data_IF_720014574356
#
_entry.id   IF_720014574356
#
_cell.length_a   1.000
_cell.length_b   1.000
_cell.length_c   1.000
_cell.angle_alpha   90.00
_cell.angle_beta   90.00
_cell.angle_gamma   90.00
#
_symmetry.space_group_name_H-M   'P 1'
#
loop_
_entity.id
_entity.type
_entity.pdbx_description
1 polymer ?
#
# COMPACT_ATOMS: atom_id res chain seq x y z
N UNK A 1 0.21 16.02 -21.00
CA UNK A 1 1.50 15.59 -21.49
C UNK A 1 1.84 13.97 -20.31
N UNK A 2 2.33 13.42 -21.38
CA UNK A 2 2.45 11.93 -21.05
C UNK A 2 4.24 11.94 -20.46
N UNK A 3 4.22 12.18 -19.09
CA UNK A 3 5.26 11.97 -18.74
C UNK A 3 5.95 10.48 -19.20
N UNK A 4 7.24 10.83 -19.77
CA UNK A 4 8.07 9.69 -19.87
C UNK A 4 8.19 8.87 -18.80
N UNK A 5 8.91 9.26 -17.50
CA UNK A 5 8.40 8.76 -16.74
C UNK A 5 7.86 7.52 -16.22
N UNK A 6 6.56 7.42 -16.97
CA UNK A 6 5.21 6.78 -16.19
C UNK A 6 4.70 5.64 -17.55
N UNK A 7 5.36 5.24 -18.70
CA UNK A 7 5.27 4.52 -19.66
C UNK A 7 4.64 3.48 -19.27
N UNK A 8 4.99 2.61 -18.36
CA UNK A 8 5.10 1.37 -17.60
C UNK A 8 3.72 1.12 -16.52
N UNK A 9 3.00 2.34 -16.30
CA UNK A 9 1.65 2.18 -15.34
C UNK A 9 1.37 1.70 -15.44
N UNK A 10 0.22 1.47 -16.68
CA UNK A 10 -0.26 0.02 -17.25
C UNK A 10 0.12 -1.24 -17.04
N UNK A 11 1.19 -1.61 -16.84
CA UNK A 11 1.83 -3.20 -16.84
C UNK A 11 1.81 -3.17 -15.68
N UNK A 12 2.75 -2.06 -14.81
CA UNK A 12 2.62 -2.16 -12.70
C UNK A 12 1.28 -2.72 -12.42
N UNK A 13 0.42 -1.75 -13.06
CA UNK A 13 -1.38 -2.16 -12.56
C UNK A 13 -1.81 -3.53 -12.76
N UNK A 14 -1.05 -4.27 -14.12
CA UNK A 14 -1.80 -5.48 -14.33
C UNK A 14 -0.83 -6.78 -13.32
N UNK A 15 0.56 -6.00 -13.57
CA UNK A 15 1.31 -7.11 -12.47
C UNK A 15 0.64 -7.42 -10.77
N UNK A 16 0.71 -6.26 -10.21
CA UNK A 16 -0.24 -5.73 -9.03
C UNK A 16 -1.74 -7.04 -8.91
N UNK A 17 -2.48 -6.82 -10.31
CA UNK A 17 -3.57 -6.92 -10.08
C UNK A 17 -3.51 -8.48 -10.18
N UNK A 18 -2.65 -8.93 -10.91
CA UNK A 18 -2.03 -10.81 -10.85
C UNK A 18 -2.27 -11.10 -8.55
N UNK A 19 -1.16 -10.14 -8.44
CA UNK A 19 -0.58 -10.65 -7.02
C UNK A 19 -2.21 -10.35 -6.14
N UNK A 20 -2.64 -9.33 -6.36
CA UNK A 20 -4.16 -9.61 -5.46
C UNK A 20 -5.25 -10.38 -5.49
N UNK A 21 -4.93 -11.47 -7.18
CA UNK A 21 -5.76 -12.59 -7.17
C UNK A 21 -4.93 -13.66 -6.73
N UNK A 22 -3.96 -13.52 -6.29
CA UNK A 22 -3.12 -14.67 -5.74
C UNK A 22 -2.60 -15.41 -7.30
N UNK A 23 -2.77 -14.70 -8.64
CA UNK A 23 -1.99 -15.27 -9.64
C UNK A 23 -0.83 -15.71 -9.76
N UNK A 24 0.09 -16.62 -10.51
CA UNK A 24 1.05 -16.67 -10.59
C UNK A 24 1.53 -16.66 -12.25
N UNK A 25 0.24 -16.28 -13.07
CA UNK A 25 0.62 -15.93 -14.51
C UNK A 25 -0.30 -14.89 -14.77
N UNK A 26 0.19 -14.20 -15.90
CA UNK A 26 -0.43 -13.32 -16.65
C UNK A 26 -0.58 -13.50 -18.48
N UNK A 27 -1.40 -13.22 -18.83
CA UNK A 27 -1.92 -14.39 -20.41
C UNK A 27 -1.64 -12.58 -21.05
N UNK A 28 -1.24 -12.69 -22.05
CA UNK A 28 -1.47 -10.99 -22.69
C UNK A 28 -1.37 -12.06 -24.30
N UNK A 29 -2.51 -11.18 -24.98
CA UNK A 29 -3.22 -11.05 -26.28
C UNK A 29 -1.45 -10.60 -27.03
N UNK A 30 -1.30 -11.36 -28.10
CA UNK A 30 0.01 -10.81 -28.68
C UNK A 30 -0.04 -8.67 -29.08
N UNK A 31 -0.85 -8.24 -29.14
CA UNK A 31 -0.95 -7.06 -29.55
C UNK A 31 -0.92 -6.32 -27.94
N UNK A 32 -1.46 -7.10 -26.92
CA UNK A 32 -1.11 -6.02 -25.45
C UNK A 32 -0.45 -7.28 -24.88
N UNK A 33 1.08 -6.89 -25.14
CA UNK A 33 1.98 -7.57 -24.30
C UNK A 33 2.26 -6.58 -24.09
N UNK A 34 3.31 -6.70 -22.59
CA UNK A 34 4.43 -5.34 -22.02
C UNK A 34 5.57 -5.50 -23.22
N UNK A 35 6.02 -4.49 -22.88
CA UNK A 35 7.46 -4.46 -24.15
C UNK A 35 8.67 -4.92 -23.31
N UNK A 36 9.62 -5.89 -24.40
CA UNK A 36 10.85 -6.03 -23.44
C UNK A 36 11.69 -5.34 -22.24
N UNK A 37 11.66 -4.05 -22.01
CA UNK A 37 11.85 -3.31 -21.59
C UNK A 37 11.33 -3.36 -20.10
N UNK A 38 9.80 -3.21 -19.97
CA UNK A 38 9.13 -3.26 -19.09
C UNK A 38 9.73 -5.16 -18.20
N UNK A 39 9.69 -5.96 -19.12
CA UNK A 39 10.18 -7.53 -18.33
C UNK A 39 11.47 -7.42 -17.62
N UNK A 40 12.73 -6.32 -18.19
CA UNK A 40 14.31 -6.22 -18.04
C UNK A 40 13.97 -5.55 -16.63
N UNK A 41 12.97 -4.51 -16.03
CA UNK A 41 13.22 -4.04 -14.97
C UNK A 41 12.67 -5.09 -13.86
N UNK A 42 11.66 -6.01 -14.24
CA UNK A 42 11.66 -6.98 -12.93
C UNK A 42 12.36 -7.72 -13.53
N UNK A 43 12.99 -8.36 -13.93
CA UNK A 43 14.48 -9.17 -14.07
C UNK A 43 15.81 -8.87 -13.80
N UNK A 44 15.77 -8.01 -13.08
CA UNK A 44 16.83 -6.47 -13.54
C UNK A 44 18.32 -7.55 -12.51
N UNK A 45 18.03 -7.90 -11.54
CA UNK A 45 18.79 -8.67 -10.87
C UNK A 45 18.77 -9.98 -10.81
N UNK A 46 17.63 -11.04 -11.01
CA UNK A 46 17.70 -12.14 -10.94
C UNK A 46 16.06 -13.16 -12.48
N UNK A 47 16.34 -13.51 -12.53
CA UNK A 47 14.90 -14.04 -13.95
C UNK A 47 14.05 -14.42 -12.85
N UNK A 48 13.44 -13.42 -12.27
CA UNK A 48 12.04 -14.30 -11.39
C UNK A 48 10.64 -14.56 -12.54
N UNK A 49 10.65 -13.64 -12.75
CA UNK A 49 9.17 -13.73 -14.41
C UNK A 49 10.02 -14.55 -15.75
N UNK A 50 9.04 -15.71 -15.61
CA UNK A 50 9.22 -17.06 -17.41
C UNK A 50 8.65 -16.07 -18.05
N UNK A 51 9.27 -16.36 -19.23
CA UNK A 51 8.17 -16.29 -20.91
C UNK A 51 7.81 -17.25 -21.83
N UNK A 52 6.25 -17.84 -21.88
CA UNK A 52 5.95 -18.68 -22.65
C UNK A 52 5.67 -18.17 -23.80
N UNK A 53 6.29 -18.22 -25.29
CA UNK A 53 5.59 -17.67 -26.57
C UNK A 53 4.63 -18.93 -27.42
N UNK A 54 3.05 -17.88 -27.49
CA UNK A 54 2.41 -18.68 -28.48
C UNK A 54 2.10 -18.45 -29.29
N UNK A 55 1.62 -19.00 -30.67
CA UNK A 55 1.47 -18.19 -32.06
C UNK A 55 0.50 -16.92 -31.57
N UNK A 56 -0.03 -16.91 -30.91
CA UNK A 56 -1.30 -15.75 -30.57
C UNK A 56 -1.27 -15.07 -29.33
N UNK A 57 -0.12 -15.71 -28.13
CA UNK A 57 -0.38 -15.29 -26.86
C UNK A 57 1.13 -15.57 -26.20
N UNK A 58 1.36 -13.89 -25.60
CA UNK A 58 2.49 -14.44 -24.29
C UNK A 58 1.81 -14.78 -23.17
N UNK A 59 3.14 -15.89 -22.28
CA UNK A 59 2.53 -15.80 -20.65
C UNK A 59 3.59 -15.81 -20.14
N UNK A 60 3.72 -14.69 -18.98
CA UNK A 60 4.45 -14.23 -18.04
C UNK A 60 4.25 -15.40 -17.19
N UNK A 61 4.85 -16.33 -15.92
CA UNK A 61 4.91 -16.54 -14.94
C UNK A 61 6.04 -16.49 -14.08
N UNK A 62 5.39 -16.73 -12.92
CA UNK A 62 6.81 -16.97 -11.73
C UNK A 62 6.48 -18.15 -10.84
N UNK A 63 7.35 -18.27 -9.91
CA UNK A 63 7.00 -19.27 -8.84
C UNK A 63 6.85 -18.27 -7.59
N UNK A 64 5.85 -18.83 -6.45
CA UNK A 64 5.56 -17.98 -5.47
C UNK A 64 6.48 -17.93 -4.42
N UNK A 65 7.94 -18.07 -4.70
CA UNK A 65 9.13 -18.05 -4.05
C UNK A 65 9.77 -16.74 -4.10
N UNK A 66 9.39 -15.98 -5.55
CA UNK A 66 10.07 -15.07 -6.34
C UNK A 66 8.92 -13.90 -6.19
N UNK A 67 7.93 -14.22 -5.92
CA UNK A 67 6.89 -12.84 -6.03
C UNK A 67 7.70 -11.38 -5.11
N UNK A 68 7.99 -12.12 -3.91
CA UNK A 68 9.08 -10.99 -2.81
C UNK A 68 10.40 -9.99 -3.90
N UNK A 69 10.91 -11.07 -4.41
CA UNK A 69 11.66 -9.90 -5.12
C UNK A 69 10.83 -9.37 -6.63
N UNK A 70 10.16 -9.93 -6.99
CA UNK A 70 9.67 -8.73 -8.50
C UNK A 70 8.33 -8.09 -7.48
N UNK A 71 8.18 -8.12 -6.08
CA UNK A 71 7.66 -6.82 -5.69
C UNK A 71 8.12 -5.99 -5.47
N UNK A 72 10.13 -6.33 -4.56
CA UNK A 72 10.54 -5.33 -4.84
C UNK A 72 11.34 -4.72 -5.96
N UNK A 73 11.62 -5.12 -6.85
CA UNK A 73 11.85 -4.62 -8.08
C UNK A 73 10.74 -3.62 -9.01
N UNK A 74 9.58 -4.28 -8.82
CA UNK A 74 8.52 -3.68 -9.25
C UNK A 74 8.09 -1.65 -7.94
N UNK A 75 8.80 -2.16 -7.16
CA UNK A 75 8.44 -0.88 -6.54
C UNK A 75 9.10 -0.05 -6.44
N UNK A 76 11.11 -0.35 -6.60
CA UNK A 76 11.96 0.06 -7.04
C UNK A 76 11.98 1.35 -8.13
N UNK A 77 11.45 0.55 -9.34
CA UNK A 77 11.04 1.53 -10.76
C UNK A 77 10.30 2.21 -10.07
N UNK A 78 9.16 1.95 -9.29
CA UNK A 78 7.49 2.87 -9.04
C UNK A 78 8.23 3.98 -8.50
N UNK A 79 9.05 3.66 -7.34
CA UNK A 79 9.86 4.99 -6.48
C UNK A 79 10.80 5.61 -7.49
N UNK A 80 11.92 4.74 -7.66
CA UNK A 80 12.75 6.10 -8.04
C UNK A 80 12.14 7.14 -9.89
N UNK A 81 11.03 6.25 -10.14
CA UNK A 81 10.56 7.04 -11.94
C UNK A 81 9.10 7.50 -11.72
N UNK A 82 8.35 6.99 -10.65
CA UNK A 82 7.05 7.96 -10.44
C UNK A 82 7.24 8.85 -10.31
N UNK A 83 6.35 10.03 -10.62
CA UNK A 83 6.35 10.99 -9.82
C UNK A 83 5.29 11.09 -9.03
N UNK A 84 5.10 12.07 -7.88
CA UNK A 84 4.45 12.38 -6.50
C UNK A 84 3.28 12.88 -6.95
N UNK A 85 1.95 11.90 -7.16
CA UNK A 85 0.88 13.01 -7.26
C UNK A 85 0.34 14.48 -6.13
N UNK A 86 0.85 15.90 -6.57
CA UNK A 86 1.50 16.80 -5.49
C UNK A 86 -0.24 16.91 -5.09
N UNK A 87 -1.43 16.41 -6.15
CA UNK A 87 -2.68 16.30 -5.21
C UNK A 87 -2.99 15.96 -3.54
N UNK A 88 -2.08 14.81 -3.29
CA UNK A 88 -2.10 14.11 -2.21
C UNK A 88 -1.84 15.06 -0.70
N UNK A 89 -0.89 16.52 -1.17
CA UNK A 89 -0.48 16.97 -0.44
C UNK A 89 -1.43 18.34 -0.01
N UNK A 90 -2.43 18.38 -1.12
CA UNK A 90 -3.17 19.35 -1.08
C UNK A 90 -4.24 19.25 0.52
N UNK A 91 -3.63 19.44 1.41
CA UNK A 91 -4.50 19.58 2.63
C UNK A 91 -6.18 19.98 2.68
N UNK A 92 -6.56 19.62 2.49
CA UNK A 92 -8.07 19.45 3.12
C UNK A 92 -8.29 20.04 4.74
N UNK A 93 -8.36 21.50 4.72
CA UNK A 93 -8.26 22.10 6.38
C UNK A 93 -9.57 21.37 7.15
N UNK A 94 -10.62 21.00 6.31
CA UNK A 94 -11.67 20.33 7.43
C UNK A 94 -11.99 19.00 7.90
N UNK A 95 -10.74 18.24 6.89
CA UNK A 95 -10.64 16.81 7.16
C UNK A 95 -9.61 16.93 8.70
N UNK A 96 -8.81 17.55 8.06
CA UNK A 96 -7.61 18.05 9.31
C UNK A 96 -8.55 18.55 10.48
N UNK A 97 -9.05 19.38 10.56
CA UNK A 97 -9.55 19.98 11.84
C UNK A 97 -10.73 18.68 12.35
N UNK A 98 -11.47 18.01 11.74
CA UNK A 98 -12.31 16.56 12.26
C UNK A 98 -11.43 15.51 12.97
N UNK A 99 -9.96 15.34 12.70
CA UNK A 99 -9.32 14.48 12.62
C UNK A 99 -8.68 15.33 14.09
N UNK A 100 -8.55 16.76 14.33
CA UNK A 100 -7.77 17.10 15.34
C UNK A 100 -8.95 17.55 16.61
N UNK A 101 -10.45 16.93 16.22
CA UNK A 101 -11.50 17.33 16.99
C UNK A 101 -11.37 15.82 17.81
N UNK A 102 -11.29 16.02 19.09
CA UNK A 102 -11.66 15.06 20.31
C UNK A 102 -12.69 14.14 19.77
N UNK A 103 -12.65 13.02 20.07
CA UNK A 103 -14.23 12.23 20.12
C UNK A 103 -15.43 12.75 21.56
N UNK A 104 -16.72 12.45 21.44
CA UNK A 104 -17.38 12.94 22.38
C UNK A 104 -17.43 11.42 23.32
N UNK A 105 -17.29 10.37 22.75
CA UNK A 105 -16.96 9.42 23.64
C UNK A 105 -16.07 8.76 23.56
N UNK A 106 -15.92 8.72 25.11
CA UNK A 106 -14.41 8.71 25.79
C UNK A 106 -13.95 7.45 25.40
N UNK A 107 -14.72 6.18 25.10
CA UNK A 107 -14.39 4.95 24.58
C UNK A 107 -13.17 5.19 23.06
N UNK A 108 -13.48 6.31 22.73
CA UNK A 108 -13.34 6.16 21.23
C UNK A 108 -11.96 7.17 21.00
N UNK A 109 -11.58 7.39 22.09
CA UNK A 109 -10.72 8.88 22.23
C UNK A 109 -9.40 7.83 22.50
N UNK A 110 -9.00 6.44 22.97
CA UNK A 110 -7.50 6.07 22.27
C UNK A 110 -7.33 5.98 21.31
N UNK A 111 -8.41 5.14 20.82
CA UNK A 111 -8.13 4.83 19.03
C UNK A 111 -8.02 6.07 18.27
N UNK A 112 -8.48 6.93 18.74
CA UNK A 112 -8.05 8.22 17.52
C UNK A 112 -6.76 8.67 18.17
N UNK A 113 -6.57 8.70 19.13
CA UNK A 113 -5.13 9.24 19.91
C UNK A 113 -4.30 8.29 18.98
N UNK A 114 -4.27 7.39 18.90
CA UNK A 114 -3.42 6.29 18.25
C UNK A 114 -3.04 6.05 16.82
N UNK A 115 -4.78 7.07 15.85
CA UNK A 115 -4.74 6.98 14.32
C UNK A 115 -3.97 8.76 14.35
N UNK A 116 -4.14 9.52 15.26
CA UNK A 116 -3.63 10.71 15.35
C UNK A 116 -1.68 10.80 15.55
N UNK A 117 -1.35 9.65 16.39
CA UNK A 117 0.32 9.72 16.80
C UNK A 117 0.60 9.06 15.68
N UNK A 118 -0.11 8.38 14.45
CA UNK A 118 0.31 7.27 12.95
C UNK A 118 0.02 8.23 12.35
N UNK A 119 -0.56 9.10 12.12
CA UNK A 119 -0.54 10.67 11.20
C UNK A 119 0.25 11.30 11.48
N UNK A 120 0.89 11.80 12.36
CA UNK A 120 1.73 12.83 12.50
C UNK A 120 3.21 12.24 12.97
N UNK A 121 3.35 10.79 12.97
CA UNK A 121 4.60 10.16 12.24
C UNK A 121 5.21 9.91 11.05
N UNK A 122 3.88 9.91 10.03
CA UNK A 122 4.22 9.53 9.15
C UNK A 122 5.66 10.58 8.20
N UNK A 123 6.37 11.23 7.84
CA UNK A 123 7.40 12.14 8.05
C UNK A 123 8.19 12.02 8.66
N UNK A 124 8.67 10.97 10.00
CA UNK A 124 9.39 10.84 10.78
C UNK A 124 10.42 9.31 10.46
N UNK A 125 11.59 9.40 10.73
CA UNK A 125 12.46 7.82 10.24
C UNK A 125 11.44 6.87 11.06
N UNK A 126 11.20 7.00 12.28
CA UNK A 126 10.69 6.18 13.17
C UNK A 126 9.05 5.72 12.95
N UNK A 127 8.05 6.50 11.40
CA UNK A 127 7.51 6.10 10.58
C UNK A 127 6.78 4.29 10.64
N UNK A 128 5.56 3.97 11.28
CA UNK A 128 5.33 2.64 11.00
C UNK A 128 4.86 2.01 9.28
N UNK A 129 5.21 3.30 8.92
CA UNK A 129 4.45 3.61 7.69
C UNK A 129 5.80 4.40 6.45
N UNK A 130 6.82 4.48 6.60
CA UNK A 130 7.71 4.64 5.84
C UNK A 130 7.63 5.09 4.25
N UNK A 131 7.35 6.19 3.68
CA UNK A 131 7.58 6.95 2.46
C UNK A 131 6.27 7.13 1.98
N UNK A 132 4.85 6.89 3.06
CA UNK A 132 3.50 7.23 3.10
C UNK A 132 3.17 8.09 3.28
N UNK A 133 2.18 8.93 3.07
CA UNK A 133 1.07 10.39 3.16
C UNK A 133 -0.28 10.23 3.65
N UNK A 134 -0.74 10.69 4.86
CA UNK A 134 -2.04 10.85 4.73
C UNK A 134 -2.86 10.97 3.87
N UNK A 135 -4.37 10.73 3.37
CA UNK A 135 -4.55 10.91 2.41
C UNK A 135 -5.79 11.77 2.90
N UNK A 136 -5.85 13.10 3.42
CA UNK A 136 -6.61 14.15 4.22
C UNK A 136 -7.70 14.34 3.09
N UNK A 137 -8.54 13.49 2.26
CA UNK A 137 -9.12 14.19 1.21
C UNK A 137 -10.34 13.13 0.78
N UNK A 138 -10.53 12.42 1.45
CA UNK A 138 -11.66 10.92 1.39
C UNK A 138 -12.90 10.76 2.34
N UNK A 139 -14.22 11.30 1.15
CA UNK A 139 -15.19 10.49 1.53
C UNK A 139 -14.60 9.23 1.48
N UNK A 140 -14.56 8.47 2.94
CA UNK A 140 -14.14 6.99 3.47
C UNK A 140 -14.93 5.79 2.36
N UNK A 141 -14.37 4.83 2.00
CA UNK A 141 -15.03 3.96 0.63
C UNK A 141 -16.56 3.66 1.26
N UNK A 142 -17.39 4.05 1.08
CA UNK A 142 -18.60 3.62 1.81
C UNK A 142 -19.17 2.37 1.76
N UNK A 143 -18.80 1.56 2.61
CA UNK A 143 -18.93 -0.04 3.29
C UNK A 143 -20.24 -0.43 3.89
N UNK A 144 -21.04 -0.37 3.11
CA UNK A 144 -22.13 -0.85 3.47
C UNK A 144 -22.54 -0.42 5.13
N UNK A 145 -22.88 -1.53 5.61
CA UNK A 145 -23.46 -1.53 7.16
C UNK A 145 -21.93 -1.75 8.29
N UNK A 146 -21.09 -1.73 8.29
CA UNK A 146 -20.16 -2.25 8.64
C UNK A 146 -18.91 -1.37 8.84
N UNK A 147 -19.42 -0.16 8.32
CA UNK A 147 -18.59 1.54 8.88
C UNK A 147 -17.76 1.92 8.40
N UNK A 148 -16.68 2.90 8.56
CA UNK A 148 -15.74 3.34 7.94
C UNK A 148 -14.34 2.43 8.45
N UNK A 149 -13.30 2.51 7.33
CA UNK A 149 -11.97 2.25 7.62
C UNK A 149 -11.36 3.19 8.40
N UNK A 150 -10.08 2.85 8.91
CA UNK A 150 -9.65 4.41 9.62
C UNK A 150 -9.00 5.01 9.25
N UNK A 151 -7.76 4.51 8.14
CA UNK A 151 -7.14 5.49 7.26
C UNK A 151 -6.79 4.88 6.26
N UNK A 152 -6.60 6.04 5.57
CA UNK A 152 -6.39 5.28 3.87
C UNK A 152 -4.59 6.19 3.64
N UNK A 153 -3.91 5.79 3.77
CA UNK A 153 -2.38 6.22 3.41
C UNK A 153 -2.01 6.02 1.48
N UNK A 154 -0.93 6.77 1.73
CA UNK A 154 -0.18 6.90 -0.07
C UNK A 154 1.18 7.45 -0.04
N UNK A 155 1.74 5.91 -1.03
CA UNK A 155 3.04 6.78 -1.19
C UNK A 155 2.98 7.56 -2.24
N UNK A 156 2.22 8.14 -2.78
CA UNK A 156 1.72 9.24 -3.69
C UNK A 156 1.87 8.82 -5.09
N UNK A 157 2.43 7.80 -5.82
CA UNK A 157 2.90 6.86 -6.61
C UNK A 157 2.48 5.46 -7.24
N UNK A 158 0.77 5.75 -6.30
CA UNK A 158 0.12 4.81 -6.68
C UNK A 158 -0.02 3.87 -6.41
N UNK A 159 0.62 3.38 -4.89
CA UNK A 159 0.75 2.75 -3.64
C UNK A 159 -0.79 2.66 -2.69
N UNK A 160 -1.38 1.93 -2.37
CA UNK A 160 -2.34 2.95 -1.29
C UNK A 160 -2.61 1.62 0.13
N UNK A 161 -2.23 2.43 1.13
CA UNK A 161 -2.39 1.00 2.60
C UNK A 161 -4.00 1.85 2.97
N UNK A 162 -5.09 0.59 3.19
CA UNK A 162 -5.98 0.67 3.91
C UNK A 162 -5.54 -0.02 5.48
N UNK A 163 -6.23 1.23 6.12
CA UNK A 163 -5.31 1.00 7.70
C UNK A 163 -6.74 0.59 8.55
N UNK A 164 -6.77 -0.02 9.19
CA UNK A 164 -7.40 -0.31 10.48
C UNK A 164 -6.75 -0.15 11.64
N UNK A 165 -7.56 0.30 12.82
CA UNK A 165 -6.99 0.44 14.25
C UNK A 165 -7.48 -0.05 15.05
N UNK A 166 -7.03 -1.26 15.98
CA UNK A 166 -7.76 -1.82 17.34
C UNK A 166 -6.59 -2.23 18.76
N UNK A 167 -7.83 -1.39 19.73
CA UNK A 167 -7.38 -1.24 21.32
C UNK A 167 -7.25 -2.87 21.82
N UNK A 168 -5.64 -3.39 21.91
CA UNK A 168 -5.82 -4.32 22.55
C UNK A 168 -4.67 -4.36 23.82
N UNK A 169 -3.82 -3.54 24.24
CA UNK A 169 -2.83 -3.89 25.26
C UNK A 169 -3.97 -4.08 27.02
N UNK A 170 -4.89 -3.51 26.63
CA UNK A 170 -5.47 -3.93 28.34
C UNK A 170 -6.63 -4.69 28.21
N UNK A 171 -6.95 -5.68 27.43
CA UNK A 171 -7.80 -6.59 27.34
C UNK A 171 -7.02 -7.69 28.38
N UNK A 172 -7.83 -8.03 29.25
CA UNK A 172 -7.70 -8.71 30.33
C UNK A 172 -8.19 -10.25 29.43
N UNK A 173 -9.02 -10.63 29.01
CA UNK A 173 -9.89 -11.92 29.01
C UNK A 173 -8.69 -12.24 27.15
N UNK A 174 -8.04 -13.24 27.18
CA UNK A 174 -7.17 -13.55 25.94
C UNK A 174 -8.21 -13.97 25.17
N UNK A 175 -9.27 -15.10 25.00
CA UNK A 175 -10.05 -14.68 23.92
C UNK A 175 -10.65 -13.77 23.35
N UNK A 176 -11.41 -12.66 24.03
CA UNK A 176 -11.48 -11.32 23.86
C UNK A 176 -10.31 -10.30 22.99
N UNK A 177 -9.16 -10.92 23.64
CA UNK A 177 -8.02 -10.14 22.55
C UNK A 177 -7.50 -10.89 21.38
N UNK A 178 -7.59 -12.20 20.95
CA UNK A 178 -7.21 -13.32 20.12
C UNK A 178 -8.84 -12.79 19.25
N UNK A 179 -9.85 -12.44 19.61
CA UNK A 179 -11.33 -12.31 19.18
C UNK A 179 -10.07 -10.59 17.91
N UNK A 180 -10.38 -9.52 18.68
CA UNK A 180 -10.04 -8.02 18.12
C UNK A 180 -8.57 -8.58 17.58
N UNK A 181 -7.66 -9.25 17.71
CA UNK A 181 -6.79 -9.40 16.55
C UNK A 181 -7.65 -10.16 15.59
N UNK A 182 -8.11 -10.91 15.39
CA UNK A 182 -8.76 -11.38 14.13
C UNK A 182 -9.83 -10.45 13.37
N UNK A 183 -10.56 -9.73 13.82
CA UNK A 183 -10.89 -8.81 13.51
C UNK A 183 -10.71 -7.59 12.96
N UNK A 184 -9.31 -6.79 13.49
CA UNK A 184 -8.65 -6.20 12.80
C UNK A 184 -7.96 -6.06 11.78
N UNK A 185 -7.35 -7.92 11.56
CA UNK A 185 -7.06 -8.30 9.94
C UNK A 185 -8.29 -8.46 9.09
N UNK A 186 -9.55 -8.71 9.59
CA UNK A 186 -10.83 -9.10 9.11
C UNK A 186 -11.44 -7.79 8.56
N UNK A 187 -11.46 -6.80 9.18
CA UNK A 187 -12.10 -5.41 8.62
C UNK A 187 -10.60 -4.83 7.33
N UNK A 188 -9.30 -5.00 8.57
CA UNK A 188 -8.35 -4.04 6.90
C UNK A 188 -8.80 -5.07 5.53
N UNK A 189 -9.00 -6.27 5.51
CA UNK A 189 -8.92 -6.95 4.76
C UNK A 189 -10.40 -6.74 3.71
N UNK A 190 -11.28 -7.06 4.22
CA UNK A 190 -12.76 -6.41 4.03
C UNK A 190 -12.74 -5.10 3.32
N UNK A 191 -12.00 -3.88 3.92
CA UNK A 191 -11.84 -2.62 3.46
C UNK A 191 -11.07 -2.44 2.65
N UNK A 192 -9.88 -3.44 1.99
CA UNK A 192 -8.76 -3.12 1.16
C UNK A 192 -9.72 -4.16 0.14
N UNK A 193 -10.88 -4.83 -0.12
CA UNK A 193 -11.31 -5.42 -1.46
C UNK A 193 -12.34 -4.34 -1.93
N UNK A 194 -13.19 -3.77 -0.95
CA UNK A 194 -13.91 -2.57 -0.99
C UNK A 194 -13.54 -1.68 -1.71
N UNK A 195 -12.28 -1.20 -1.17
CA UNK A 195 -11.58 -0.12 -2.24
C UNK A 195 -11.28 -0.75 -3.59
N UNK A 196 -10.91 -1.59 -3.58
CA UNK A 196 -10.40 -2.58 -4.90
C UNK A 196 -11.31 -2.86 -5.80
N UNK A 197 -12.97 -2.69 -5.32
CA UNK A 197 -14.47 -3.13 -5.97
C UNK A 197 -14.53 -1.54 -6.33
N UNK A 198 -14.16 -0.62 -5.52
CA UNK A 198 -14.64 0.85 -5.86
C UNK A 198 -13.87 1.19 -7.04
N UNK A 199 -12.75 1.04 -7.31
CA UNK A 199 -11.71 1.44 -8.38
C UNK A 199 -12.32 0.65 -9.49
N UNK A 200 -13.12 1.27 -10.42
CA UNK A 200 -12.91 0.75 -11.82
C UNK A 200 -11.96 -0.52 -11.99
N UNK A 201 -12.19 -0.91 -13.24
CA UNK A 201 -11.25 -1.68 -14.08
C UNK A 201 -9.91 -0.91 -14.81
N UNK A 202 -10.09 0.43 -14.68
CA UNK A 202 -8.90 1.20 -14.93
C UNK A 202 -8.26 1.58 -13.80
N UNK A 203 -8.30 0.92 -12.75
CA UNK A 203 -7.86 1.55 -11.45
C UNK A 203 -7.67 2.99 -11.38
N UNK A 204 -8.26 3.76 -11.38
CA UNK A 204 -8.65 4.72 -11.02
C UNK A 204 -9.65 4.96 -10.00
N UNK A 205 -9.19 6.10 -9.01
CA UNK A 205 -9.97 6.17 -8.18
C UNK A 205 -10.50 7.92 -7.75
N UNK A 206 -11.45 8.10 -7.80
CA UNK A 206 -12.21 9.32 -8.62
C UNK A 206 -13.27 9.53 -6.91
N UNK A 207 -12.48 10.95 -6.65
CA UNK A 207 -13.56 11.89 -5.63
C UNK A 207 -13.41 13.10 -6.19
N UNK A 208 -15.01 13.54 -6.63
CA UNK A 208 -15.24 14.96 -6.80
C UNK A 208 -14.07 15.66 -8.02
N UNK A 209 -13.22 16.58 -7.87
CA UNK A 209 -12.02 17.00 -8.26
C UNK A 209 -10.70 16.51 -8.16
N UNK A 210 -10.98 15.04 -8.20
CA UNK A 210 -9.36 14.33 -7.99
C UNK A 210 -9.41 13.09 -8.47
N UNK A 211 -8.38 12.79 -9.09
CA UNK A 211 -8.24 11.37 -9.89
C UNK A 211 -6.39 11.07 -9.42
N UNK A 212 -6.89 9.39 -9.09
CA UNK A 212 -5.44 8.91 -8.30
C UNK A 212 -5.31 7.84 -9.26
N UNK A 213 -4.27 7.43 -10.35
CA UNK A 213 -3.96 6.11 -10.37
C UNK A 213 -3.88 4.91 -8.90
N UNK A 214 -4.13 3.95 -9.15
CA UNK A 214 -4.03 2.96 -8.06
C UNK A 214 -3.07 1.80 -8.45
N UNK A 215 -2.04 1.49 -8.42
CA UNK A 215 -1.07 0.40 -8.57
C UNK A 215 -1.45 -0.83 -7.84
N UNK A 216 -1.17 -0.35 -6.87
CA UNK A 216 -1.67 -1.69 -5.70
C UNK A 216 -2.25 -1.47 -4.38
N UNK A 217 -2.98 -2.19 -4.06
CA UNK A 217 -3.66 -1.54 -2.64
C UNK A 217 -3.48 -2.58 -1.10
N UNK A 218 -2.72 -1.81 -0.20
CA UNK A 218 -2.62 -3.44 1.16
C UNK A 218 -3.75 -3.02 2.42
N UNK A 219 -3.94 -3.92 2.84
CA UNK A 219 -4.93 -4.02 3.82
C UNK A 219 -3.56 -4.16 4.80
N UNK A 220 -3.80 -3.72 6.16
CA UNK A 220 -2.98 -2.89 7.31
C UNK A 220 -4.09 -2.94 8.68
N UNK A 221 -3.90 -4.37 9.61
CA UNK A 221 -4.24 -4.07 10.73
C UNK A 221 -2.93 -3.30 11.79
N UNK A 222 -3.35 -2.24 12.76
CA UNK A 222 -2.49 -1.99 13.49
C UNK A 222 -3.06 -2.08 14.95
N UNK A 223 -2.40 -2.44 15.75
CA UNK A 223 -3.22 -2.21 17.35
C UNK A 223 -2.55 -1.65 18.75
N UNK A 224 -2.62 -1.18 19.76
CA UNK A 224 -1.82 -0.31 20.19
C UNK A 224 -1.17 -1.12 21.38
N UNK A 225 -0.66 -2.44 20.82
CA UNK A 225 0.07 -3.18 21.11
C UNK A 225 1.63 -3.19 20.51
N UNK A 226 2.55 -2.12 20.64
CA UNK A 226 3.78 -1.92 19.96
C UNK A 226 3.95 -1.22 18.82
N UNK A 227 2.79 -0.59 18.35
CA UNK A 227 2.13 -0.21 17.19
C UNK A 227 2.23 -1.56 15.81
N UNK A 228 2.73 -2.67 16.44
CA UNK A 228 2.17 -3.84 15.53
C UNK A 228 1.20 -3.75 14.39
N UNK A 229 2.05 -4.05 13.39
CA UNK A 229 1.34 -3.74 12.20
C UNK A 229 1.03 -5.35 12.07
N UNK A 230 0.18 -5.87 10.96
CA UNK A 230 -0.90 -7.26 10.99
C UNK A 230 -1.37 -6.80 9.73
N UNK A 231 -1.17 -8.07 8.90
CA UNK A 231 -1.56 -8.21 7.18
C UNK A 231 -2.09 -9.04 7.67
N UNK A 232 -3.44 -8.80 6.37
CA UNK A 232 -4.13 -9.38 5.83
C UNK A 232 -3.41 -11.19 4.93
N UNK A 233 -3.00 -10.54 4.16
CA UNK A 233 -2.20 -11.72 3.54
C UNK A 233 -0.70 -11.39 2.76
N UNK A 234 -0.05 -12.17 2.63
CA UNK A 234 1.69 -12.27 2.17
C UNK A 234 1.87 -10.89 1.70
N UNK A 235 1.06 -11.03 0.28
CA UNK A 235 1.44 -9.81 -0.72
C UNK A 235 1.29 -8.40 0.25
N UNK A 236 0.66 -8.24 1.40
CA UNK A 236 0.62 -6.98 1.88
C UNK A 236 1.70 -6.78 2.81
N UNK A 237 2.07 -7.87 3.67
CA UNK A 237 3.21 -7.93 3.96
C UNK A 237 4.87 -7.41 3.19
N UNK A 238 4.60 -8.08 1.72
CA UNK A 238 5.66 -8.04 1.41
C UNK A 238 5.69 -6.52 0.54
N UNK A 239 4.93 -5.50 0.24
CA UNK A 239 4.65 -4.87 0.30
C UNK A 239 5.39 -3.77 1.11
N UNK A 240 5.22 -3.73 1.98
CA UNK A 240 5.17 -2.79 3.51
C UNK A 240 7.10 -3.50 3.67
N UNK A 241 7.41 -4.22 3.69
CA UNK A 241 8.67 -4.95 4.09
C UNK A 241 9.72 -4.15 2.62
N UNK A 242 9.34 -3.53 1.62
CA UNK A 242 10.23 -3.21 0.53
C UNK A 242 10.19 -1.61 1.25
N UNK A 243 9.26 -1.08 1.53
CA UNK A 243 9.13 0.02 2.01
C UNK A 243 10.12 0.26 3.55
N UNK A 244 10.23 -0.62 4.45
CA UNK A 244 10.91 -0.85 5.84
C UNK A 244 12.04 -1.12 5.41
N UNK A 245 12.52 -1.65 4.53
CA UNK A 245 13.96 -1.87 4.11
C UNK A 245 14.64 -0.77 3.03
N UNK A 246 13.85 0.03 2.92
CA UNK A 246 14.13 1.10 2.07
C UNK A 246 14.38 2.49 3.14
N UNK A 247 13.65 2.38 4.07
CA UNK A 247 13.67 3.72 5.13
C UNK A 247 15.74 3.32 5.66
N UNK A 248 15.63 1.97 5.64
CA UNK A 248 16.81 1.64 6.29
C UNK A 248 18.22 1.69 5.49
N UNK A 249 17.86 1.86 3.98
CA UNK A 249 18.64 2.29 3.08
C UNK A 249 19.08 3.55 2.94
N UNK A 250 17.38 4.74 3.35
CA UNK A 250 18.20 5.77 3.10
C UNK A 250 18.79 6.74 4.40
N UNK A 251 18.92 5.34 5.69
CA UNK A 251 19.73 6.15 6.96
C UNK A 251 20.78 5.19 7.36
N UNK A 252 21.31 4.20 6.64
CA UNK A 252 22.54 4.04 6.50
C UNK A 252 23.54 4.95 6.35
N UNK A 253 23.67 5.74 5.28
CA UNK A 253 24.85 6.51 4.48
C UNK A 253 25.56 7.16 5.51
N UNK A 254 24.54 7.98 6.62
CA UNK A 254 25.32 8.76 7.79
C UNK A 254 26.19 8.34 8.64
N UNK A 255 26.57 6.96 8.96
CA UNK A 255 26.65 6.56 9.26
C UNK A 255 28.18 6.05 9.17
N UNK A 256 28.86 5.74 8.21
CA UNK A 256 30.06 5.39 7.11
C UNK A 256 30.70 6.83 6.93
N UNK A 257 30.06 7.79 7.05
CA UNK A 257 30.98 9.02 6.81
C UNK A 257 31.64 9.81 8.47
N UNK A 258 30.99 9.21 9.17
CA UNK A 258 31.78 9.23 10.54
C UNK A 258 32.74 8.76 11.17
N UNK A 259 32.92 7.74 10.98
CA UNK A 259 34.45 6.30 10.83
C UNK A 259 35.75 6.88 9.76
N UNK A 260 35.81 7.85 9.13
CA UNK A 260 37.15 8.14 8.58
C UNK A 260 37.70 9.25 9.29
N UNK A 261 38.32 9.35 10.45
CA UNK A 261 38.96 10.28 11.04
C UNK A 261 39.91 9.40 11.54
#
# INVERSE_FOLDING_TARGET
>A
MNNENEQYKKWFKRLFQAFHHYETAIEFQNNDSPPTEFLKIINSETPSIKVLLNDSTTIWYWFKEDEPEIINQAIKYIDTYFCIDDKIKSKDLDERKKLEKKPEDDDKVMEWEMQKKIINNLDKSESIFPGFFYLFKYEWVPIGSDGENDLILTDGKGIFAIVETKRIKDVKAEDIKKYKLSYVIHQSGYYKQEFIKSINKDQVYKDKDYSFDVIAVIGVGITDEDDTRIFFGTFDEQVCSVYDKRLMSYYQPKLAAQNIK
#
